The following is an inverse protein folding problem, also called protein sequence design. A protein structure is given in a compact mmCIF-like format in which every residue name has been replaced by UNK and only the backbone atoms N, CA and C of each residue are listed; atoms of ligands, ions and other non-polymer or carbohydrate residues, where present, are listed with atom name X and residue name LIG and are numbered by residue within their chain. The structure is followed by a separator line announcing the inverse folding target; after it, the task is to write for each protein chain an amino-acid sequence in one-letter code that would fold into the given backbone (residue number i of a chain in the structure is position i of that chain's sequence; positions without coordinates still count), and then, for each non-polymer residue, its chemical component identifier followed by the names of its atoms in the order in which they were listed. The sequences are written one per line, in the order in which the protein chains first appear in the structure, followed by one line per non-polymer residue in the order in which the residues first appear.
data_IF_694815211931
#
_entry.id   IF_694815211931
#
_cell.length_a   1.000
_cell.length_b   1.000
_cell.length_c   1.000
_cell.angle_alpha   90.00
_cell.angle_beta   90.00
_cell.angle_gamma   90.00
#
_symmetry.space_group_name_H-M   'P 1'
#
loop_
_entity.id
_entity.type
_entity.pdbx_description
1 polymer ?
#
# COMPACT_ATOMS: atom_id res chain seq x y z
N UNK A 1 3.42 15.26 7.84
CA UNK A 1 2.03 16.15 7.73
C UNK A 1 3.26 17.16 8.20
N UNK A 2 3.81 17.96 9.24
CA UNK A 2 4.32 19.09 9.70
C UNK A 2 4.95 19.74 8.70
N UNK A 3 5.53 19.51 8.26
CA UNK A 3 5.99 20.67 6.40
C UNK A 3 4.50 21.14 5.83
N UNK A 4 3.60 19.74 5.57
CA UNK A 4 2.48 20.23 4.68
C UNK A 4 1.57 21.18 5.76
N UNK A 5 1.29 20.91 6.84
CA UNK A 5 0.96 22.13 7.88
C UNK A 5 1.26 23.37 7.91
N UNK A 6 3.06 23.40 7.89
CA UNK A 6 3.93 24.63 7.98
C UNK A 6 3.51 25.42 6.59
N UNK A 7 3.63 24.42 5.67
CA UNK A 7 3.21 25.60 4.46
C UNK A 7 1.93 25.75 4.07
N UNK A 8 0.90 24.47 4.44
CA UNK A 8 -0.77 25.34 4.06
C UNK A 8 -0.50 26.45 5.14
N UNK A 9 -0.46 26.84 5.86
CA UNK A 9 -0.41 28.11 6.59
C UNK A 9 0.29 29.25 6.43
N UNK A 10 1.18 29.16 5.85
CA UNK A 10 2.36 30.02 5.37
C UNK A 10 1.82 30.74 3.91
N UNK A 11 0.59 29.88 3.11
CA UNK A 11 0.02 30.79 2.28
C UNK A 11 -1.40 31.62 2.38
N UNK A 12 -1.60 31.32 4.11
CA UNK A 12 -2.64 32.44 3.84
C UNK A 12 -2.82 33.56 3.40
N UNK A 13 -1.51 34.41 3.51
CA UNK A 13 -1.59 35.85 2.78
C UNK A 13 -1.10 36.09 1.27
N UNK A 14 -1.30 35.05 0.78
CA UNK A 14 -0.65 34.44 -0.55
C UNK A 14 -2.02 34.59 -1.67
N UNK A 15 -1.86 35.67 -2.63
CA UNK A 15 -2.87 36.12 -3.61
C UNK A 15 -3.16 34.47 -4.30
N UNK A 16 -2.42 33.83 -4.57
CA UNK A 16 -2.49 32.67 -4.95
C UNK A 16 -2.62 31.25 -4.34
N UNK A 17 -3.13 31.53 -2.63
CA UNK A 17 -2.87 30.07 -2.28
C UNK A 17 -3.56 29.24 -2.22
N UNK A 18 -5.01 29.02 -3.34
CA UNK A 18 -5.87 28.42 -3.37
C UNK A 18 -5.25 27.21 -4.41
N UNK A 19 -4.08 27.66 -5.48
CA UNK A 19 -3.63 27.04 -6.18
C UNK A 19 -2.44 26.28 -5.50
N UNK A 20 -1.64 27.01 -5.20
CA UNK A 20 -0.45 26.75 -4.11
C UNK A 20 -0.79 25.53 -3.42
N UNK A 21 -1.74 25.54 -2.59
CA UNK A 21 -2.36 24.62 -1.26
C UNK A 21 -2.74 23.65 -1.94
N UNK A 22 -3.47 23.64 -2.87
CA UNK A 22 -3.41 21.95 -3.85
C UNK A 22 -2.59 21.93 -4.60
N UNK A 23 -0.92 22.37 -5.46
CA UNK A 23 -0.08 21.46 -5.41
C UNK A 23 0.69 21.08 -4.39
N UNK A 24 0.61 21.69 -3.20
CA UNK A 24 1.41 20.78 -1.75
C UNK A 24 0.06 19.85 -1.68
N UNK A 25 -0.74 19.36 -1.59
CA UNK A 25 -1.53 18.57 -1.37
C UNK A 25 -1.46 17.40 -1.94
N UNK A 26 -1.25 17.81 -3.46
CA UNK A 26 -0.50 16.81 -4.50
C UNK A 26 0.75 15.91 -4.33
N UNK A 27 1.63 16.61 -3.90
CA UNK A 27 2.85 16.64 -3.54
C UNK A 27 2.96 15.95 -1.95
N UNK A 28 1.98 15.91 -1.61
CA UNK A 28 1.72 15.36 -0.13
C UNK A 28 1.55 14.30 -0.20
N UNK A 29 0.71 13.76 -0.94
CA UNK A 29 0.04 11.91 -1.29
C UNK A 29 0.97 11.78 -2.00
N UNK A 30 1.14 11.91 -3.33
CA UNK A 30 2.44 11.17 -4.02
C UNK A 30 3.32 10.57 -3.09
N UNK A 31 3.80 11.43 -2.24
CA UNK A 31 5.16 11.18 -1.41
C UNK A 31 4.73 10.35 -0.18
N UNK A 32 3.09 10.39 0.10
CA UNK A 32 2.85 9.27 1.32
C UNK A 32 2.38 8.13 0.67
N UNK A 33 1.91 8.16 -1.03
CA UNK A 33 2.21 7.03 -1.52
C UNK A 33 2.96 6.01 -1.65
N UNK A 34 4.56 6.93 -1.65
CA UNK A 34 5.56 6.21 -2.02
C UNK A 34 6.20 5.43 -0.74
N UNK A 35 6.19 6.15 0.19
CA UNK A 35 5.96 6.33 1.44
C UNK A 35 5.44 5.13 2.10
N UNK A 36 4.16 4.39 1.45
CA UNK A 36 3.41 3.47 1.72
C UNK A 36 3.58 2.02 1.23
N UNK A 37 4.39 2.13 -0.05
CA UNK A 37 5.01 1.35 -0.64
C UNK A 37 6.37 0.79 -0.18
N UNK A 38 7.10 1.61 -0.11
CA UNK A 38 8.21 1.46 0.96
C UNK A 38 7.99 0.64 2.23
N UNK A 39 6.50 0.93 3.03
CA UNK A 39 6.33 0.68 4.65
C UNK A 39 5.87 -1.09 4.04
N UNK A 40 5.13 -0.84 3.26
CA UNK A 40 4.70 -2.20 2.75
C UNK A 40 5.67 -3.59 2.31
N UNK A 41 6.61 -3.07 1.70
CA UNK A 41 7.91 -3.68 1.37
C UNK A 41 8.76 -4.29 2.40
N UNK A 42 8.60 -3.05 3.07
CA UNK A 42 9.50 -3.74 4.50
C UNK A 42 8.89 -4.31 5.71
N UNK A 43 7.73 -3.58 5.46
CA UNK A 43 7.06 -4.59 6.55
C UNK A 43 6.96 -6.10 6.55
N UNK A 44 6.65 -6.42 4.96
CA UNK A 44 6.41 -8.17 4.40
C UNK A 44 7.77 -8.59 4.38
N UNK A 45 8.64 -8.27 4.40
CA UNK A 45 10.16 -8.52 4.33
C UNK A 45 10.76 -9.02 5.73
N UNK A 46 10.16 -8.27 6.70
CA UNK A 46 10.03 -8.23 8.09
C UNK A 46 9.37 -9.24 8.93
N UNK A 47 7.95 -9.78 8.37
CA UNK A 47 7.51 -10.50 8.83
C UNK A 47 7.71 -11.87 7.93
N UNK A 48 8.46 -11.42 6.93
CA UNK A 48 8.52 -13.08 6.89
C UNK A 48 9.77 -13.36 7.30
N UNK A 49 10.68 -12.71 7.56
CA UNK A 49 11.97 -13.15 8.35
C UNK A 49 11.88 -13.37 9.91
N UNK A 50 10.82 -12.97 10.17
CA UNK A 50 10.13 -13.42 11.71
C UNK A 50 9.88 -15.20 11.71
N UNK A 51 9.20 -16.00 10.59
CA UNK A 51 8.94 -16.98 10.47
C UNK A 51 9.19 -17.43 8.98
N UNK A 52 10.30 -17.54 8.04
CA UNK A 52 10.60 -17.74 6.80
C UNK A 52 10.40 -19.64 6.25
N UNK A 53 9.21 -20.17 7.14
CA UNK A 53 9.34 -21.58 6.69
C UNK A 53 8.14 -21.88 5.76
N UNK A 54 7.16 -21.06 5.15
CA UNK A 54 6.39 -20.85 4.73
C UNK A 54 7.48 -20.53 2.85
N UNK A 55 7.77 -19.80 2.85
CA UNK A 55 9.11 -18.91 1.78
C UNK A 55 9.93 -20.08 1.63
N UNK A 56 10.82 -21.09 2.47
CA UNK A 56 11.46 -21.54 2.07
C UNK A 56 10.97 -23.06 1.87
N UNK A 57 9.74 -23.75 2.05
CA UNK A 57 8.81 -25.14 1.45
C UNK A 57 8.67 -24.58 0.11
N UNK A 58 7.91 -23.49 -0.18
CA UNK A 58 7.27 -22.77 -1.58
C UNK A 58 8.88 -22.50 -2.57
N UNK A 59 9.79 -22.13 -2.15
CA UNK A 59 11.08 -22.38 -2.61
C UNK A 59 11.80 -23.75 -2.98
N UNK A 60 11.72 -24.78 -2.07
CA UNK A 60 11.92 -25.87 -2.27
C UNK A 60 10.89 -26.45 -3.05
N UNK A 61 9.78 -26.40 -3.13
CA UNK A 61 8.84 -26.60 -3.79
C UNK A 61 8.99 -26.53 -5.58
N UNK A 62 9.30 -25.15 -5.86
CA UNK A 62 9.58 -24.29 -6.99
C UNK A 62 11.01 -25.45 -7.36
N UNK A 63 11.96 -25.69 -6.53
CA UNK A 63 13.07 -25.54 -7.19
C UNK A 63 13.04 -27.22 -7.23
N UNK A 64 12.80 -28.22 -6.67
CA UNK A 64 11.99 -29.42 -7.17
C UNK A 64 11.61 -29.85 -8.27
N UNK A 65 10.85 -28.64 -8.37
CA UNK A 65 9.62 -29.15 -9.84
C UNK A 65 10.70 -28.28 -10.67
N UNK A 66 12.01 -28.08 -10.80
CA UNK A 66 12.85 -27.59 -11.82
C UNK A 66 13.41 -28.57 -12.33
N UNK A 67 14.08 -29.42 -10.75
CA UNK A 67 15.30 -30.65 -10.93
C UNK A 67 14.40 -31.54 -11.73
N UNK A 68 13.04 -31.95 -11.40
CA UNK A 68 11.96 -32.61 -11.82
C UNK A 68 11.63 -32.37 -13.31
N UNK A 69 12.28 -31.75 -13.90
CA UNK A 69 12.03 -31.20 -15.13
C UNK A 69 13.96 -31.70 -16.07
N UNK A 70 14.66 -32.14 -15.73
CA UNK A 70 15.98 -32.54 -15.92
C UNK A 70 16.13 -33.94 -15.90
N UNK A 71 17.35 -34.52 -16.87
CA UNK A 71 17.36 -35.88 -17.16
C UNK A 71 17.88 -36.54 -15.71
N UNK A 72 18.08 -37.62 -15.68
CA UNK A 72 18.09 -38.60 -14.33
C UNK A 72 19.46 -38.44 -13.30
N UNK A 73 20.22 -38.33 -13.92
CA UNK A 73 22.15 -37.94 -13.61
C UNK A 73 21.57 -36.42 -13.06
N UNK A 74 21.30 -35.45 -13.88
CA UNK A 74 21.18 -34.35 -13.15
C UNK A 74 20.33 -33.95 -12.23
N UNK A 75 19.09 -34.60 -11.99
CA UNK A 75 18.39 -34.99 -10.96
C UNK A 75 18.70 -35.55 -9.38
N UNK A 76 19.58 -36.39 -9.69
CA UNK A 76 20.08 -37.12 -8.69
C UNK A 76 21.58 -35.89 -7.72
N UNK A 77 22.10 -35.15 -8.53
CA UNK A 77 23.19 -34.47 -8.43
C UNK A 77 22.65 -32.86 -7.87
N UNK A 78 21.49 -32.27 -8.39
CA UNK A 78 20.95 -31.15 -8.38
C UNK A 78 20.10 -31.60 -6.62
N UNK A 79 19.30 -32.81 -6.55
CA UNK A 79 18.43 -33.00 -5.43
C UNK A 79 19.59 -32.88 -4.32
N UNK A 80 20.53 -33.97 -4.29
CA UNK A 80 21.52 -33.80 -3.10
C UNK A 80 21.86 -32.69 -2.52
N UNK A 81 22.48 -31.75 -4.12
CA UNK A 81 22.77 -30.32 -3.56
C UNK A 81 21.97 -29.36 -2.72
N UNK A 82 20.70 -29.39 -3.35
CA UNK A 82 19.24 -28.60 -2.78
C UNK A 82 19.15 -29.22 -1.67
N UNK A 83 18.70 -30.39 -1.33
CA UNK A 83 18.59 -30.43 0.04
C UNK A 83 19.55 -30.27 0.83
N UNK A 84 21.09 -30.18 0.94
CA UNK A 84 22.18 -29.62 1.80
C UNK A 84 21.66 -28.35 1.78
N UNK A 85 21.27 -27.37 0.77
CA UNK A 85 21.55 -25.72 0.93
C UNK A 85 20.41 -25.33 1.44
N UNK A 86 19.24 -26.38 0.95
CA UNK A 86 18.06 -25.43 1.71
C UNK A 86 17.92 -26.26 3.16
N UNK A 87 18.52 -27.23 3.72
CA UNK A 87 18.94 -27.59 4.94
C UNK A 87 18.29 -26.62 6.27
N UNK A 88 18.58 -25.44 6.15
CA UNK A 88 19.00 -24.04 6.72
C UNK A 88 16.99 -23.70 7.03
N UNK A 89 16.99 -23.81 8.44
CA UNK A 89 15.10 -23.16 8.66
C UNK A 89 15.35 -21.30 8.64
N UNK A 90 16.38 -20.84 8.56
CA UNK A 90 16.44 -19.63 8.49
C UNK A 90 16.90 -18.86 7.30
N UNK A 91 16.77 -17.66 7.01
CA UNK A 91 17.03 -17.42 5.62
C UNK A 91 17.28 -15.66 6.09
N UNK A 92 18.58 -15.27 5.93
CA UNK A 92 19.02 -13.91 6.23
C UNK A 92 17.79 -12.86 5.66
N UNK A 93 17.68 -11.49 5.88
CA UNK A 93 17.16 -10.43 5.32
C UNK A 93 17.04 -9.97 3.32
N UNK A 94 18.58 -10.41 3.60
CA UNK A 94 19.04 -10.03 2.49
C UNK A 94 18.24 -11.15 0.99
N UNK A 95 18.34 -12.47 1.71
CA UNK A 95 18.27 -13.81 0.75
C UNK A 95 17.01 -13.30 0.55
N UNK A 96 15.73 -12.86 1.60
CA UNK A 96 14.29 -13.06 1.32
C UNK A 96 14.11 -11.76 0.50
N UNK A 97 14.63 -10.68 0.70
CA UNK A 97 14.81 -9.89 -0.34
C UNK A 97 15.12 -10.47 -1.80
N UNK A 98 15.71 -11.07 -1.92
CA UNK A 98 16.67 -11.73 -3.52
C UNK A 98 15.49 -12.45 -3.77
N UNK A 99 15.16 -13.58 -2.98
CA UNK A 99 13.68 -14.16 -3.19
C UNK A 99 12.37 -13.68 -4.03
N UNK A 100 11.99 -12.55 -3.17
CA UNK A 100 11.02 -12.20 -3.62
C UNK A 100 10.85 -11.19 -4.52
N UNK A 101 11.90 -10.45 -4.22
CA UNK A 101 12.24 -9.38 -5.68
C UNK A 101 13.80 -9.63 -6.61
N UNK A 102 13.92 -10.75 -7.19
CA UNK A 102 14.89 -10.92 -7.60
C UNK A 102 15.40 -9.84 -8.63
N UNK A 103 14.35 -8.78 -9.29
CA UNK A 103 14.96 -7.42 -9.62
C UNK A 103 15.09 -6.18 -9.09
N UNK A 104 14.83 -6.03 -7.82
CA UNK A 104 14.79 -5.31 -6.75
C UNK A 104 14.06 -4.11 -7.13
N UNK A 105 12.79 -4.23 -7.47
CA UNK A 105 11.65 -3.37 -8.12
C UNK A 105 11.06 -3.19 -6.67
N UNK A 106 11.01 -3.41 -5.74
CA UNK A 106 10.44 -3.15 -4.81
C UNK A 106 8.74 -4.19 -4.59
N UNK A 107 8.81 -5.23 -3.67
CA UNK A 107 7.09 -5.64 -3.66
C UNK A 107 6.40 -4.99 -3.63
N UNK A 108 5.79 -4.31 -4.54
CA UNK A 108 4.30 -3.84 -4.63
C UNK A 108 2.76 -4.72 -5.07
N UNK A 109 1.68 -3.84 -4.22
CA UNK A 109 0.40 -4.52 -4.30
C UNK A 109 -0.19 -3.61 -4.74
N UNK A 110 -1.49 -4.00 -5.87
CA UNK A 110 -2.17 -3.30 -6.66
C UNK A 110 -3.08 -3.38 -5.61
N UNK A 111 -3.83 -3.40 -4.52
CA UNK A 111 -4.91 -2.95 -3.58
C UNK A 111 -4.83 -3.83 -2.45
N UNK A 112 -5.20 -3.97 -1.61
CA UNK A 112 -5.83 -4.55 0.02
C UNK A 112 -5.72 -6.02 -0.63
N UNK A 113 -6.73 -6.85 -1.21
CA UNK A 113 -7.13 -7.78 -1.74
C UNK A 113 -5.89 -8.47 -1.92
N UNK A 114 -5.34 -7.81 -3.43
CA UNK A 114 -3.55 -8.30 -3.66
C UNK A 114 -2.92 -8.31 -3.00
N UNK A 115 -2.29 -7.94 -1.85
CA UNK A 115 -1.17 -7.67 -0.73
C UNK A 115 -2.36 -8.92 0.01
N UNK A 116 -3.22 -9.25 0.51
CA UNK A 116 -3.42 -10.68 1.16
C UNK A 116 -3.33 -11.70 0.39
N UNK A 117 -3.53 -11.71 -0.89
CA UNK A 117 -3.29 -12.83 -2.09
C UNK A 117 -2.08 -13.40 -1.65
N UNK A 118 -1.35 -12.24 -1.46
CA UNK A 118 0.54 -12.42 -2.38
C UNK A 118 0.84 -12.97 -0.49
N UNK A 119 0.43 -12.13 0.76
CA UNK A 119 0.42 -12.69 1.99
C UNK A 119 0.37 -14.10 2.26
N UNK A 120 -0.53 -14.25 2.03
CA UNK A 120 -1.13 -15.76 2.36
C UNK A 120 -0.08 -17.38 1.71
N UNK A 121 1.30 -16.88 1.10
CA UNK A 121 1.69 -17.83 0.05
C UNK A 121 2.73 -17.44 0.93
N UNK A 122 3.36 -16.80 1.80
CA UNK A 122 4.59 -16.64 2.66
C UNK A 122 4.69 -16.46 3.84
N UNK A 123 3.50 -15.41 5.12
CA UNK A 123 3.11 -15.14 5.89
C UNK A 123 2.79 -16.36 6.72
N UNK A 124 3.57 -16.59 8.01
CA UNK A 124 2.97 -17.09 9.18
C UNK A 124 1.65 -16.36 9.45
N UNK A 125 0.97 -17.29 10.01
CA UNK A 125 -0.13 -17.10 10.39
C UNK A 125 -0.45 -15.83 11.21
N UNK A 126 0.21 -15.14 11.96
CA UNK A 126 -0.08 -13.82 13.36
C UNK A 126 0.33 -13.01 11.79
N UNK A 127 1.15 -12.95 11.39
CA UNK A 127 1.21 -11.74 10.51
C UNK A 127 -0.10 -11.60 9.19
N UNK A 128 0.03 -13.17 8.59
CA UNK A 128 -1.26 -13.24 7.83
C UNK A 128 -2.53 -12.63 8.55
N UNK A 129 -2.77 -12.84 9.90
CA UNK A 129 -4.18 -12.29 10.32
C UNK A 129 -4.25 -10.73 10.31
N UNK A 130 -3.49 -9.99 10.70
CA UNK A 130 -2.91 -8.44 10.11
C UNK A 130 -3.28 -7.71 9.21
N UNK A 131 -3.26 -8.82 8.03
CA UNK A 131 -3.12 -8.04 6.59
C UNK A 131 -4.77 -8.60 6.56
N UNK A 132 -5.09 -9.56 7.06
CA UNK A 132 -6.43 -10.40 6.69
C UNK A 132 -7.75 -8.94 7.39
N UNK A 133 -6.94 -8.90 8.72
CA UNK A 133 -7.72 -7.31 9.17
C UNK A 133 -8.02 -6.14 8.43
N UNK A 134 -6.79 -6.28 8.12
CA UNK A 134 -6.64 -5.03 6.91
C UNK A 134 -7.88 -4.49 5.96
N UNK A 135 -7.86 -6.30 5.50
CA UNK A 135 -8.68 -6.19 4.12
C UNK A 135 -10.19 -6.52 4.43
N UNK A 136 -10.20 -6.77 5.74
CA UNK A 136 -12.28 -7.13 5.96
C UNK A 136 -12.57 -5.90 6.56
N UNK A 137 -11.47 -4.98 7.60
CA UNK A 137 -12.14 -3.57 7.27
C UNK A 137 -11.86 -2.68 6.26
N UNK A 138 -13.53 -2.26 6.17
CA UNK A 138 -13.70 -1.58 4.74
C UNK A 138 -13.37 -0.22 4.85
N UNK A 139 -13.23 0.17 5.81
CA UNK A 139 -12.51 1.92 5.84
C UNK A 139 -11.57 2.04 5.20
N UNK A 140 -10.22 1.09 6.25
CA UNK A 140 -9.08 1.46 5.93
C UNK A 140 -8.74 0.29 4.93
N UNK A 141 -9.15 -0.39 4.12
CA UNK A 141 -9.08 -0.61 3.21
C UNK A 141 -9.58 -0.21 2.15
N UNK A 142 -10.23 0.85 2.03
CA UNK A 142 -10.77 2.12 0.83
C UNK A 142 -9.69 2.57 1.09
N UNK A 143 -9.71 3.55 2.32
CA UNK A 143 -8.27 4.27 2.35
C UNK A 143 -6.86 4.09 1.52
N UNK A 144 -6.34 2.55 2.17
CA UNK A 144 -5.61 2.68 1.12
C UNK A 144 -5.52 2.22 -0.39
N UNK A 145 -6.62 1.61 -0.62
CA UNK A 145 -6.69 1.86 -2.38
C UNK A 145 -7.20 2.92 -3.01
N UNK A 146 -7.39 3.78 -2.21
CA UNK A 146 -7.74 5.15 -2.81
C UNK A 146 -6.22 5.83 -2.65
N UNK A 147 -5.92 6.13 -1.68
CA UNK A 147 -4.45 6.64 -1.57
C UNK A 147 -3.49 6.14 -2.86
N UNK A 148 -3.72 4.58 -3.06
CA UNK A 148 -2.57 3.96 -4.08
C UNK A 148 -3.17 4.63 -5.62
N UNK A 149 -4.59 4.55 -5.77
CA UNK A 149 -5.18 4.68 -6.53
C UNK A 149 -4.49 6.66 -7.16
N UNK A 150 -4.77 7.35 -6.11
CA UNK A 150 -4.73 8.48 -6.61
C UNK A 150 -3.18 8.87 -6.90
N UNK A 151 -2.66 8.37 -5.84
CA UNK A 151 -0.88 8.34 -6.65
C UNK A 151 -0.51 7.47 -7.80
N UNK A 152 -1.06 6.75 -7.93
CA UNK A 152 -0.76 6.14 -9.48
C UNK A 152 -1.33 6.87 -10.81
N UNK A 153 -2.69 7.60 -10.15
CA UNK A 153 -3.23 9.18 -11.17
C UNK A 153 -2.03 10.01 -11.45
N UNK A 154 -1.41 10.26 -10.58
CA UNK A 154 -0.44 11.51 -10.24
C UNK A 154 0.76 10.93 -11.21
N UNK A 155 0.99 9.74 -10.51
CA UNK A 155 2.81 9.42 -11.07
C UNK A 155 2.04 9.29 -12.76
N UNK A 156 1.42 8.51 -13.63
CA UNK A 156 1.17 7.91 -15.04
C UNK A 156 0.35 9.12 -15.49
N UNK A 157 -0.40 9.80 -14.99
CA UNK A 157 -1.66 10.86 -16.21
C UNK A 157 -2.47 9.95 -16.94
N UNK A 158 -2.50 8.81 -16.81
CA UNK A 158 -3.33 8.13 -18.06
C UNK A 158 -4.26 8.04 -17.76
N UNK A 159 -5.36 8.00 -18.74
CA UNK A 159 -6.90 7.33 -19.19
C UNK A 159 -7.03 6.31 -17.83
N UNK A 160 -6.90 5.47 -17.85
CA UNK A 160 -6.73 3.97 -16.96
C UNK A 160 -6.57 4.35 -15.83
N UNK A 161 -5.37 4.91 -15.43
CA UNK A 161 -5.11 5.36 -13.49
C UNK A 161 -6.37 6.10 -12.94
N UNK A 162 -6.77 7.22 -14.03
CA UNK A 162 -7.67 8.04 -13.89
C UNK A 162 -9.13 7.56 -13.44
N UNK A 163 -9.44 6.67 -14.54
CA UNK A 163 -10.79 5.77 -14.51
C UNK A 163 -10.50 4.43 -13.36
N UNK A 164 -9.09 4.07 -12.93
CA UNK A 164 -9.08 3.47 -11.66
C UNK A 164 -9.39 4.35 -10.21
N UNK A 165 -8.75 5.55 -10.30
CA UNK A 165 -8.78 6.34 -9.22
C UNK A 165 -10.19 6.89 -8.74
N UNK A 166 -11.17 7.29 -9.80
CA UNK A 166 -12.40 7.49 -9.58
C UNK A 166 -13.36 6.06 -9.34
N UNK A 167 -12.95 4.95 -9.72
CA UNK A 167 -13.54 3.82 -9.40
C UNK A 167 -13.36 3.47 -8.02
N UNK A 168 -12.01 3.45 -7.27
CA UNK A 168 -11.51 3.57 -5.66
C UNK A 168 -12.34 4.66 -5.09
N UNK A 169 -12.77 6.28 -5.66
CA UNK A 169 -13.38 7.27 -5.14
C UNK A 169 -15.02 6.57 -4.77
N UNK A 170 -15.37 5.60 -5.63
CA UNK A 170 -16.79 5.23 -5.24
C UNK A 170 -16.73 4.05 -4.74
N UNK A 171 -15.83 3.01 -4.73
CA UNK A 171 -15.79 1.79 -4.51
C UNK A 171 -15.99 2.08 -2.49
N UNK A 172 -17.24 1.43 -2.55
CA UNK A 172 -17.93 1.77 -1.07
C UNK A 172 -18.23 2.47 -0.10
N UNK A 173 -18.66 3.47 -1.24
CA UNK A 173 -18.66 5.22 -0.66
C UNK A 173 -19.60 5.49 0.22
N UNK A 174 -20.99 4.31 -0.08
CA UNK A 174 -22.17 4.89 1.04
C UNK A 174 -22.10 3.94 2.54
N UNK A 175 -20.43 3.54 2.93
CA UNK A 175 -19.93 3.02 4.38
C UNK A 175 -19.04 3.75 4.77
N UNK A 176 -18.38 4.36 4.26
CA UNK A 176 -17.16 4.46 4.46
C UNK A 176 -16.59 6.20 4.86
N UNK A 177 -16.01 7.14 6.20
CA UNK A 177 -15.43 8.42 6.07
C UNK A 177 -14.40 8.02 6.47
N UNK A 178 -13.81 8.86 6.14
CA UNK A 178 -12.22 9.11 6.53
C UNK A 178 -11.78 8.95 8.00
N UNK A 179 -12.55 9.82 8.82
CA UNK A 179 -12.61 9.92 10.28
C UNK A 179 -13.49 9.09 10.69
N UNK A 180 -13.87 7.66 10.50
CA UNK A 180 -14.92 7.03 11.39
C UNK A 180 -16.24 7.87 11.46
N UNK A 181 -16.57 9.04 11.02
CA UNK A 181 -17.61 9.37 11.38
C UNK A 181 -18.04 8.95 10.10
N UNK A 182 -19.37 7.56 10.27
CA UNK A 182 -20.08 7.01 9.34
C UNK A 182 -20.20 7.80 7.91
N UNK A 183 -19.71 7.25 6.92
CA UNK A 183 -20.67 8.69 5.55
C UNK A 183 -19.82 9.77 5.32
N UNK A 184 -19.18 10.53 5.73
CA UNK A 184 -18.54 11.62 5.31
C UNK A 184 -18.41 11.27 4.25
N UNK A 185 -19.27 11.54 3.16
CA UNK A 185 -18.59 11.50 1.90
C UNK A 185 -17.24 11.65 1.15
N UNK A 186 -16.30 11.27 1.54
CA UNK A 186 -15.08 11.41 0.39
C UNK A 186 -15.54 11.33 -1.05
N UNK A 187 -17.19 11.08 -0.82
CA UNK A 187 -17.49 10.63 -2.34
C UNK A 187 -18.76 10.84 -2.42
N UNK A 188 -19.79 11.23 -3.24
CA UNK A 188 -21.14 10.66 -3.68
C UNK A 188 -21.04 9.66 -4.88
N UNK A 189 -21.79 8.60 -4.93
CA UNK A 189 -22.10 7.96 -5.80
C UNK A 189 -21.77 8.10 -7.17
N UNK A 190 -21.82 9.55 -7.47
CA UNK A 190 -21.96 10.14 -9.09
C UNK A 190 -20.63 11.08 -9.03
N UNK A 191 -19.63 10.75 -8.01
CA UNK A 191 -18.68 11.99 -7.90
C UNK A 191 -17.30 11.29 -8.77
N UNK A 192 -16.81 12.16 -9.09
CA UNK A 192 -15.60 12.00 -10.23
C UNK A 192 -14.34 13.29 -9.56
N UNK A 193 -13.72 12.76 -9.29
CA UNK A 193 -12.64 13.54 -9.20
C UNK A 193 -11.71 14.06 -10.69
N UNK A 194 -12.02 15.25 -11.27
CA UNK A 194 -11.51 16.06 -12.23
C UNK A 194 -10.24 16.77 -11.91
N UNK A 195 -10.32 17.67 -10.62
CA UNK A 195 -8.65 17.56 -10.34
C UNK A 195 -8.60 17.62 -8.82
N UNK A 196 -7.47 17.06 -9.35
CA UNK A 196 -6.90 16.30 -7.73
C UNK A 196 -6.22 17.26 -6.25
N UNK A 197 -5.53 17.82 -7.06
CA UNK A 197 -5.19 19.44 -6.05
C UNK A 197 -6.95 19.58 -5.04
N UNK A 198 -7.38 19.82 -6.08
CA UNK A 198 -8.80 20.29 -5.58
C UNK A 198 -9.94 19.67 -4.50
N UNK A 199 -9.65 18.08 -4.84
CA UNK A 199 -10.20 17.19 -4.14
C UNK A 199 -9.39 16.90 -2.72
N UNK A 200 -7.99 16.92 -3.04
CA UNK A 200 -6.89 16.71 -1.91
C UNK A 200 -7.07 17.70 -0.79
N UNK A 201 -7.08 19.04 -1.63
CA UNK A 201 -7.46 20.07 -0.60
C UNK A 201 -8.61 21.33 0.09
N UNK A 202 -9.37 19.81 -0.48
CA UNK A 202 -10.44 20.18 0.15
C UNK A 202 -11.00 19.71 1.42
N UNK A 203 -12.43 20.27 2.61
CA UNK A 203 -12.43 19.55 3.66
C UNK A 203 -13.76 18.42 3.20
N UNK A 204 -14.12 17.70 3.61
CA UNK A 204 -15.26 16.78 4.02
C UNK A 204 -16.15 17.98 4.50
N UNK A 205 -17.74 17.64 4.04
CA UNK A 205 -19.10 17.89 4.09
C UNK A 205 -18.87 18.43 5.83
N UNK A 206 -18.57 17.44 6.64
CA UNK A 206 -18.67 17.35 7.77
C UNK A 206 -17.82 18.36 8.93
N UNK A 207 -16.86 18.26 8.37
CA UNK A 207 -15.57 19.21 9.40
C UNK A 207 -15.95 20.48 9.34
N UNK A 208 -14.94 21.16 10.49
CA UNK A 208 -14.81 22.28 10.44
C UNK A 208 -13.39 22.72 9.33
N UNK A 209 -13.94 23.68 8.22
CA UNK A 209 -13.07 23.89 7.34
C UNK A 209 -12.56 25.13 7.58
N UNK A 210 -11.39 25.48 6.86
CA UNK A 210 -9.92 26.26 6.76
C UNK A 210 -8.84 25.72 7.79
N UNK A 211 -8.94 24.44 8.38
CA UNK A 211 -7.99 23.93 9.34
C UNK A 211 -7.24 23.61 8.15
N UNK A 212 -5.90 23.10 8.29
CA UNK A 212 -4.89 22.42 7.87
C UNK A 212 -5.01 20.63 7.69
N UNK A 213 -5.63 20.60 9.21
CA UNK A 213 -5.50 19.03 9.73
C UNK A 213 -6.93 18.31 9.16
N UNK A 214 -7.81 19.27 8.50
CA UNK A 214 -8.86 18.57 8.62
C UNK A 214 -9.35 18.72 7.14
N UNK A 215 -8.31 18.73 6.35
CA UNK A 215 -8.05 18.31 4.68
C UNK A 215 -8.21 16.96 4.62
N UNK A 216 -8.45 16.62 3.00
CA UNK A 216 -8.63 15.42 3.23
C UNK A 216 -7.09 14.81 3.21
N UNK A 217 -6.30 15.24 2.52
CA UNK A 217 -4.96 14.75 2.45
C UNK A 217 -4.25 14.31 3.86
N UNK A 218 -4.78 15.34 5.11
CA UNK A 218 -4.14 14.94 6.18
C UNK A 218 -5.29 14.17 6.92
N UNK A 219 -6.49 13.87 6.53
CA UNK A 219 -7.34 12.79 7.20
C UNK A 219 -6.88 11.58 6.31
N UNK A 220 -6.40 11.08 5.37
CA UNK A 220 -5.65 10.25 4.53
C UNK A 220 -4.52 9.82 5.39
N UNK A 221 -3.85 10.92 5.44
CA UNK A 221 -2.11 10.63 6.50
C UNK A 221 -2.60 10.41 7.66
N UNK A 222 -3.80 10.64 8.34
CA UNK A 222 -3.73 10.48 9.74
C UNK A 222 -4.08 9.03 9.91
N UNK A 223 -5.09 8.69 8.76
CA UNK A 223 -5.55 7.08 9.05
C UNK A 223 -4.73 5.94 8.47
N UNK A 224 -3.65 6.28 7.35
CA UNK A 224 -2.27 5.87 7.04
C UNK A 224 -1.57 5.66 8.25
N UNK A 225 -0.86 6.53 9.08
CA UNK A 225 -0.38 6.57 10.04
C UNK A 225 -1.56 5.09 10.94
N UNK A 226 -2.28 5.06 11.61
CA UNK A 226 -2.98 4.46 12.25
C UNK A 226 -3.13 3.14 11.89
N UNK A 227 -3.12 3.06 10.70
CA UNK A 227 -3.20 1.37 9.53
C UNK A 227 -1.88 0.97 9.94
N UNK A 228 -0.60 1.78 9.37
CA UNK A 228 0.67 1.13 10.16
C UNK A 228 0.99 1.34 11.59
N UNK A 229 0.75 1.56 12.40
CA UNK A 229 0.43 1.30 13.92
C UNK A 229 -0.12 0.02 13.91
N UNK A 230 -1.37 -0.75 13.82
CA UNK A 230 -1.73 -1.55 13.71
C UNK A 230 -1.11 -2.29 13.32
N UNK A 231 -0.22 -2.78 12.22
CA UNK A 231 0.30 -3.86 11.32
C UNK A 231 1.61 -4.02 12.20
N UNK A 232 2.02 -3.07 13.00
CA UNK A 232 3.09 -3.60 13.86
C UNK A 232 3.06 -4.76 14.56
#
# INVERSE_FOLDING_TARGET
MDRYRRVFEALDSSPDKTDLRKGIAVDAVFRLGAEWENFQHRWQIAAISQDPSKLIAKTKDAAQRKVDEVDEVARNLFGVALSRTLSSNTLTREQIETLLDPRQRNVTFSNVGHWLKESKKYLSPDYLRRVQRLDTDVEDSCVVDLLKAIRNAIAHGSQTATTQMNEAVRARIDNVGIDGAANTPLVRPSYRIRDIGTYLHGWPETVKRNAAETTRVALIHKRMREISEELR
#
